data_IF_467466483984
#
_entry.id   IF_467466483984
#
_cell.length_a   1.000
_cell.length_b   1.000
_cell.length_c   1.000
_cell.angle_alpha   90.00
_cell.angle_beta   90.00
_cell.angle_gamma   90.00
#
_symmetry.space_group_name_H-M   'P 1'
#
loop_
_entity.id
_entity.type
_entity.pdbx_description
1 polymer ?
#
# COMPACT_ATOMS: atom_id res chain seq x y z
N UNK A 1 29.52 -65.39 4.91
CA UNK A 1 29.23 -63.51 5.02
C UNK A 1 29.69 -63.27 4.40
N UNK A 2 28.91 -62.53 3.37
CA UNK A 2 29.14 -61.67 2.42
C UNK A 2 28.34 -60.21 2.93
N UNK A 3 28.87 -58.98 3.48
CA UNK A 3 28.17 -57.88 3.51
C UNK A 3 27.96 -57.34 2.27
N UNK A 4 26.31 -57.35 1.96
CA UNK A 4 25.91 -56.68 0.62
C UNK A 4 25.65 -55.27 1.22
N UNK A 5 26.48 -54.19 0.72
CA UNK A 5 26.10 -52.77 1.19
C UNK A 5 25.47 -52.34 -0.35
N UNK A 6 24.40 -51.19 0.55
CA UNK A 6 23.42 -51.01 -0.65
C UNK A 6 24.30 -49.65 -1.28
N UNK A 7 23.20 -49.95 -2.76
CA UNK A 7 23.81 -49.28 -3.73
C UNK A 7 23.40 -47.38 -3.89
N UNK A 8 24.40 -46.35 -4.66
CA UNK A 8 24.60 -45.18 -4.41
C UNK A 8 23.55 -44.36 -5.33
N UNK A 9 22.02 -44.96 -5.34
CA UNK A 9 20.80 -44.43 -5.99
C UNK A 9 20.85 -42.83 -6.05
N UNK A 10 21.01 -42.58 -4.28
CA UNK A 10 20.18 -41.59 -3.83
C UNK A 10 20.93 -40.05 -3.88
N UNK A 11 21.81 -39.66 -4.45
CA UNK A 11 22.59 -38.40 -4.06
C UNK A 11 22.66 -37.61 -5.24
N UNK A 12 21.85 -38.04 -6.46
CA UNK A 12 21.76 -37.40 -7.80
C UNK A 12 20.77 -35.75 -7.72
N UNK A 13 20.26 -36.02 -6.80
CA UNK A 13 18.82 -34.98 -6.58
C UNK A 13 18.91 -34.05 -6.23
N UNK A 14 19.72 -33.61 -5.58
CA UNK A 14 20.52 -32.04 -4.74
C UNK A 14 21.36 -31.31 -5.04
N UNK A 15 22.25 -32.11 -6.23
CA UNK A 15 23.14 -30.89 -7.23
C UNK A 15 22.85 -30.34 -7.70
N UNK A 16 21.63 -30.21 -8.30
CA UNK A 16 20.51 -28.82 -9.42
C UNK A 16 20.47 -27.80 -8.55
N UNK A 17 20.13 -28.00 -7.33
CA UNK A 17 19.72 -26.74 -6.51
C UNK A 17 21.26 -25.97 -6.10
N UNK A 18 22.11 -26.68 -6.24
CA UNK A 18 23.55 -26.36 -5.87
C UNK A 18 23.81 -25.49 -7.20
N UNK A 19 23.62 -25.51 -8.11
CA UNK A 19 24.18 -23.80 -9.32
C UNK A 19 23.97 -22.77 -8.75
N UNK A 20 25.10 -21.90 -8.98
CA UNK A 20 25.25 -20.50 -8.47
C UNK A 20 24.05 -20.11 -9.72
N UNK A 21 24.09 -20.63 -10.80
CA UNK A 21 23.40 -19.78 -12.02
C UNK A 21 22.01 -20.11 -11.72
N UNK A 22 21.38 -21.03 -11.06
CA UNK A 22 20.08 -21.03 -10.64
C UNK A 22 19.28 -20.50 -9.24
N UNK A 23 20.80 -20.49 -8.84
CA UNK A 23 20.23 -18.91 -7.98
C UNK A 23 20.28 -18.04 -8.03
N UNK A 24 20.93 -17.43 -8.86
CA UNK A 24 20.96 -16.14 -8.99
C UNK A 24 19.75 -15.91 -9.87
N UNK A 25 18.81 -17.16 -10.98
CA UNK A 25 18.04 -16.47 -12.16
C UNK A 25 16.63 -16.58 -11.32
N UNK A 26 16.59 -17.60 -9.49
CA UNK A 26 15.77 -17.48 -8.67
C UNK A 26 15.96 -16.30 -8.06
N UNK A 27 17.23 -15.65 -7.72
CA UNK A 27 17.16 -14.36 -6.66
C UNK A 27 16.59 -13.03 -7.82
N UNK A 28 16.84 -13.34 -8.72
CA UNK A 28 16.54 -12.34 -9.74
C UNK A 28 14.59 -12.20 -10.23
N UNK A 29 14.64 -13.08 -10.01
CA UNK A 29 12.91 -13.48 -10.35
C UNK A 29 12.16 -12.95 -8.67
N UNK A 30 12.42 -13.26 -7.64
CA UNK A 30 12.16 -12.71 -6.15
C UNK A 30 12.04 -11.32 -6.08
N UNK A 31 13.40 -10.49 -6.63
CA UNK A 31 13.39 -9.30 -6.28
C UNK A 31 12.32 -8.76 -7.22
N UNK A 32 12.24 -9.62 -8.77
CA UNK A 32 10.86 -8.68 -10.08
C UNK A 32 9.57 -8.58 -9.24
N UNK A 33 9.23 -9.84 -8.24
CA UNK A 33 8.46 -9.91 -8.05
C UNK A 33 7.89 -9.34 -6.68
N UNK A 34 8.77 -9.12 -5.75
CA UNK A 34 8.85 -8.11 -4.50
C UNK A 34 8.88 -6.39 -5.07
N UNK A 35 9.95 -6.74 -5.83
CA UNK A 35 9.44 -4.99 -6.60
C UNK A 35 8.17 -4.36 -7.44
N UNK A 36 7.74 -5.39 -7.96
CA UNK A 36 6.19 -5.26 -8.00
C UNK A 36 5.34 -5.65 -7.98
N UNK A 37 5.59 -6.11 -6.46
CA UNK A 37 4.56 -6.19 -5.22
C UNK A 37 4.39 -4.95 -4.75
N UNK A 38 5.68 -4.37 -4.04
CA UNK A 38 5.88 -2.73 -3.41
C UNK A 38 5.32 -1.59 -4.40
N UNK A 39 5.55 -1.87 -5.92
CA UNK A 39 5.08 -0.47 -6.87
C UNK A 39 3.41 -0.62 -6.56
N UNK A 40 2.66 -1.68 -6.08
CA UNK A 40 1.19 -2.21 -6.36
C UNK A 40 0.69 -1.29 -4.76
N UNK A 41 1.69 -1.95 -3.50
CA UNK A 41 1.03 -1.26 -2.63
C UNK A 41 1.28 0.00 -2.17
N UNK A 42 2.78 0.59 -2.94
CA UNK A 42 3.41 2.01 -2.81
C UNK A 42 2.93 2.83 -3.40
N UNK A 43 1.76 2.59 -3.96
CA UNK A 43 1.05 4.08 -4.81
C UNK A 43 0.37 4.29 -3.67
N UNK A 44 0.68 5.79 -3.37
CA UNK A 44 -0.27 6.09 -2.17
C UNK A 44 -1.02 6.84 -3.10
N UNK A 45 -2.88 6.89 -2.14
CA UNK A 45 -3.26 7.72 -3.38
C UNK A 45 -3.50 9.07 -2.86
N UNK A 46 -2.86 9.98 -4.24
CA UNK A 46 -3.11 11.29 -3.86
C UNK A 46 -3.78 12.18 -3.42
N UNK A 47 -5.51 11.54 -3.56
CA UNK A 47 -6.50 11.88 -2.77
C UNK A 47 -6.42 11.77 -1.24
N UNK A 48 -5.79 10.40 -0.94
CA UNK A 48 -5.43 10.15 0.50
C UNK A 48 -4.42 11.49 0.77
N UNK A 49 -3.19 11.62 0.05
CA UNK A 49 -1.99 12.58 0.70
C UNK A 49 -2.27 14.29 0.88
N UNK A 50 -3.98 14.57 -0.17
CA UNK A 50 -4.20 15.58 -0.57
C UNK A 50 -5.14 15.70 1.09
N UNK A 51 -6.08 14.86 1.25
CA UNK A 51 -6.75 15.03 2.21
C UNK A 51 -6.10 14.99 4.04
N UNK A 52 -4.77 14.35 4.09
CA UNK A 52 -3.90 14.54 5.02
C UNK A 52 -3.37 15.55 5.03
N UNK A 53 -3.30 16.37 4.18
CA UNK A 53 -2.57 17.29 4.10
C UNK A 53 -3.54 18.73 4.81
N UNK A 54 -4.48 17.87 4.20
CA UNK A 54 -6.02 18.99 4.68
C UNK A 54 -6.36 19.16 6.14
N UNK A 55 -6.20 18.01 6.22
CA UNK A 55 -6.58 17.70 8.18
C UNK A 55 -5.58 17.96 8.88
N UNK A 56 -4.42 18.29 8.21
CA UNK A 56 -3.12 19.20 8.88
C UNK A 56 -3.29 20.27 8.80
N UNK A 57 -3.76 20.90 7.96
CA UNK A 57 -4.27 22.40 7.45
C UNK A 57 -5.24 23.05 8.59
N UNK A 58 -6.09 22.27 8.52
CA UNK A 58 -7.17 22.14 9.39
C UNK A 58 -7.32 22.63 10.88
N UNK A 59 -6.11 21.88 11.18
CA UNK A 59 -5.36 21.64 12.54
C UNK A 59 -6.28 21.42 13.55
N UNK A 60 -7.05 20.00 12.49
CA UNK A 60 -7.24 19.29 13.55
C UNK A 60 -6.72 18.37 14.79
N UNK A 61 -7.66 18.66 16.17
CA UNK A 61 -7.79 17.57 17.17
C UNK A 61 -7.08 16.09 16.68
N UNK A 62 -6.83 15.43 17.74
CA UNK A 62 -6.49 13.92 17.64
C UNK A 62 -8.31 13.45 17.50
N UNK A 63 -9.47 14.11 18.17
CA UNK A 63 -10.94 13.47 18.94
C UNK A 63 -11.44 13.95 16.92
N UNK A 64 -10.76 14.64 15.72
CA UNK A 64 -11.74 15.05 15.09
C UNK A 64 -10.45 14.53 13.33
N UNK A 65 -10.94 14.05 12.55
CA UNK A 65 -11.04 13.06 11.79
C UNK A 65 -9.96 12.23 12.08
N UNK A 66 -10.33 11.44 13.01
CA UNK A 66 -9.48 10.87 13.64
C UNK A 66 -8.62 9.08 12.97
N UNK A 67 -9.36 8.98 11.87
CA UNK A 67 -9.13 7.89 10.83
C UNK A 67 -8.72 8.16 9.60
N UNK A 68 -8.49 9.37 9.41
CA UNK A 68 -8.01 9.89 8.19
C UNK A 68 -6.32 9.76 8.67
N UNK A 69 -6.01 8.54 8.12
CA UNK A 69 -4.41 7.92 8.20
C UNK A 69 -4.14 7.52 6.80
N UNK A 70 -2.43 8.57 6.55
CA UNK A 70 -2.04 8.24 5.46
C UNK A 70 -1.17 6.65 5.28
N UNK A 71 -1.45 5.87 6.14
CA UNK A 71 -0.92 4.67 5.78
C UNK A 71 -2.11 3.43 5.52
N UNK A 72 -3.44 4.18 5.21
CA UNK A 72 -4.21 3.38 4.40
C UNK A 72 -4.38 3.12 3.31
N UNK A 73 -4.62 1.87 2.96
CA UNK A 73 -5.21 1.87 1.18
C UNK A 73 -5.42 3.34 0.25
N UNK A 74 -6.48 2.88 1.10
CA UNK A 74 -7.84 4.87 0.37
C UNK A 74 -8.13 4.98 1.27
N UNK A 75 -8.31 6.50 1.03
CA UNK A 75 -9.46 7.51 1.96
C UNK A 75 -10.99 7.06 1.76
N UNK A 76 -11.33 5.87 0.81
CA UNK A 76 -12.65 5.90 0.30
C UNK A 76 -13.03 5.28 2.49
N UNK A 77 -11.94 4.66 2.96
CA UNK A 77 -12.29 3.82 4.45
C UNK A 77 -12.28 5.15 5.35
N UNK A 78 -12.33 6.27 5.34
CA UNK A 78 -12.40 7.50 6.06
C UNK A 78 -13.87 7.77 6.12
N UNK A 79 -13.89 8.10 7.88
CA UNK A 79 -14.89 8.44 7.79
C UNK A 79 -15.40 10.36 7.25
N UNK A 80 -16.65 10.70 7.34
CA UNK A 80 -16.87 11.83 6.33
C UNK A 80 -16.18 11.72 4.59
N UNK A 81 -15.68 10.90 4.39
CA UNK A 81 -15.17 10.88 3.14
C UNK A 81 -16.21 10.08 2.49
N UNK A 82 -16.56 9.72 0.90
CA UNK A 82 -17.30 9.30 0.31
C UNK A 82 -17.02 9.45 -0.97
N UNK A 83 -16.85 7.93 -1.93
CA UNK A 83 -16.29 7.36 -2.96
C UNK A 83 -17.49 7.17 -3.83
N UNK A 84 -16.76 7.14 -5.40
CA UNK A 84 -17.78 6.91 -6.42
C UNK A 84 -17.67 5.15 -6.48
N UNK A 85 -17.69 5.02 -7.88
CA UNK A 85 -17.75 3.14 -8.24
C UNK A 85 -16.02 3.09 -8.56
N UNK A 86 -15.44 4.09 -8.82
CA UNK A 86 -13.77 4.02 -9.40
C UNK A 86 -13.04 4.21 -8.12
N UNK A 87 -13.33 4.48 -7.49
CA UNK A 87 -12.68 4.94 -5.80
C UNK A 87 -12.22 6.58 -6.02
N UNK A 88 -12.91 6.96 -6.85
CA UNK A 88 -12.65 8.81 -6.32
C UNK A 88 -13.14 9.27 -5.66
N UNK A 89 -12.73 10.02 -4.51
CA UNK A 89 -13.53 11.16 -3.95
C UNK A 89 -14.01 11.76 -4.27
N UNK A 90 -15.40 11.86 -4.18
CA UNK A 90 -16.71 12.50 -4.75
C UNK A 90 -17.23 13.36 -3.66
N UNK A 91 -17.12 13.40 -2.11
CA UNK A 91 -17.50 14.14 -1.50
C UNK A 91 -16.86 14.31 0.09
N UNK A 92 -16.09 14.81 0.17
CA UNK A 92 -16.08 15.16 1.82
C UNK A 92 -16.63 16.35 3.01
N UNK A 93 -17.50 15.66 4.14
CA UNK A 93 -18.00 16.37 5.34
C UNK A 93 -16.94 16.64 6.35
N UNK A 94 -17.28 18.63 6.47
CA UNK A 94 -15.87 19.18 7.26
C UNK A 94 -16.98 19.86 8.18
N UNK A 95 -18.36 19.93 8.37
CA UNK A 95 -19.52 20.64 9.02
C UNK A 95 -19.28 20.55 10.52
N UNK A 96 -20.21 21.21 11.33
CA UNK A 96 -19.97 21.47 12.53
C UNK A 96 -18.86 20.43 13.19
N UNK A 97 -17.35 20.67 12.88
CA UNK A 97 -16.16 19.82 13.65
C UNK A 97 -15.76 21.30 14.16
N UNK A 98 -15.85 22.09 13.82
CA UNK A 98 -14.98 23.46 14.73
C UNK A 98 -13.65 23.97 14.50
N UNK A 99 -13.05 23.64 13.13
CA UNK A 99 -11.96 23.29 13.37
C UNK A 99 -11.30 25.26 13.04
N UNK A 100 -9.86 25.39 13.50
CA UNK A 100 -9.17 26.54 13.47
C UNK A 100 -8.20 27.29 12.47
N UNK A 101 -7.90 26.13 11.49
CA UNK A 101 -7.03 26.23 10.65
C UNK A 101 -7.62 26.70 9.23
N UNK A 102 -6.87 26.71 7.94
CA UNK A 102 -7.65 26.65 6.74
C UNK A 102 -7.61 25.50 5.96
N UNK A 103 -8.46 25.68 5.04
CA UNK A 103 -8.96 24.67 3.71
C UNK A 103 -7.02 24.34 3.34
N UNK A 104 -6.36 23.51 3.09
CA UNK A 104 -5.56 23.07 1.84
C UNK A 104 -5.80 23.44 0.31
N UNK A 105 -4.66 24.11 -0.50
CA UNK A 105 -4.71 24.17 -1.52
C UNK A 105 -4.76 22.82 -2.59
N UNK A 106 -4.18 21.76 -1.85
CA UNK A 106 -4.53 20.48 -2.21
C UNK A 106 -5.53 20.04 -2.48
N UNK A 107 -6.97 20.76 -2.16
CA UNK A 107 -7.92 20.01 -2.50
C UNK A 107 -8.37 19.88 -4.02
N UNK A 108 -7.63 20.97 -4.72
CA UNK A 108 -7.49 20.81 -6.28
C UNK A 108 -7.16 19.12 -6.95
N UNK A 109 -6.11 18.22 -5.58
CA UNK A 109 -6.04 17.00 -6.10
C UNK A 109 -6.88 16.35 -6.30
N UNK A 110 -7.76 16.51 -5.61
CA UNK A 110 -9.72 16.17 -5.04
C UNK A 110 -10.81 16.29 -7.05
N UNK A 111 -9.93 15.85 -8.01
CA UNK A 111 -10.17 15.85 -9.34
C UNK A 111 -12.18 16.06 -9.58
N UNK A 112 -12.49 14.92 -9.04
CA UNK A 112 -13.67 14.61 -8.70
C UNK A 112 -14.71 14.96 -7.83
N UNK A 113 -13.99 15.63 -6.63
CA UNK A 113 -14.84 16.31 -5.46
C UNK A 113 -15.78 17.29 -5.91
N UNK A 114 -17.48 16.59 -5.45
CA UNK A 114 -18.23 17.77 -5.95
C UNK A 114 -19.28 18.44 -4.80
N UNK A 115 -18.88 17.73 -3.54
CA UNK A 115 -19.57 18.35 -2.90
C UNK A 115 -18.50 18.34 -1.57
N UNK A 116 -18.22 19.54 -0.64
CA UNK A 116 -17.32 19.64 0.48
C UNK A 116 -18.15 20.69 1.79
#
# INVERSE_FOLDING_TARGET
MRLVLPTPHYMSTFSHWLRPRFKRKMQLIIVKLILSILISVGLSDRQGDALFDMRSKLNATSSQLSDWNQNQVTPCTWNSVICDSDSNVVQVTLANMGFTGILSPRIGELTYLSVL
#
